data_IF_340096033511
#
_entry.id   IF_340096033511
#
_cell.length_a   1.000
_cell.length_b   1.000
_cell.length_c   1.000
_cell.angle_alpha   90.00
_cell.angle_beta   90.00
_cell.angle_gamma   90.00
#
_symmetry.space_group_name_H-M   'P 1'
#
loop_
_entity.id
_entity.type
_entity.pdbx_description
1 polymer ?
#
# COMPACT_ATOMS: atom_id res chain seq x y z
N UNK A 1 45.90 7.39 3.49
CA UNK A 1 44.19 7.59 2.43
C UNK A 1 43.34 6.87 2.58
N UNK A 2 42.64 7.66 2.70
CA UNK A 2 41.31 6.40 3.35
C UNK A 2 40.40 6.75 1.97
N UNK A 3 39.91 5.30 1.29
CA UNK A 3 39.18 4.81 0.50
C UNK A 3 37.51 5.44 0.69
N UNK A 4 37.11 6.59 0.07
CA UNK A 4 35.75 6.76 0.09
C UNK A 4 35.15 5.82 -0.89
N UNK A 5 34.07 5.02 -0.24
CA UNK A 5 33.55 4.04 -0.63
C UNK A 5 31.86 5.26 -1.07
N UNK A 6 31.65 5.82 -2.60
CA UNK A 6 30.24 5.77 -2.57
C UNK A 6 29.61 5.05 -2.87
N UNK A 7 28.18 4.86 -1.70
CA UNK A 7 27.15 3.79 -1.82
C UNK A 7 26.22 4.69 -2.95
N UNK A 8 26.36 4.10 -3.70
CA UNK A 8 25.28 4.35 -4.78
C UNK A 8 23.99 3.98 -4.09
N UNK A 9 22.94 5.21 -3.72
CA UNK A 9 21.86 5.15 -3.44
C UNK A 9 20.68 4.80 -4.62
N UNK A 10 20.29 4.15 -5.00
CA UNK A 10 19.53 3.47 -6.16
C UNK A 10 17.94 4.13 -5.41
N UNK A 11 17.70 5.47 -5.85
CA UNK A 11 15.97 5.87 -5.64
C UNK A 11 15.14 5.60 -6.52
N UNK A 12 14.34 4.37 -5.84
CA UNK A 12 13.22 3.82 -6.67
C UNK A 12 12.24 4.52 -6.92
N UNK A 13 12.43 5.20 -8.07
CA UNK A 13 11.16 6.41 -8.48
C UNK A 13 10.23 5.57 -9.24
N UNK A 14 8.99 5.09 -8.05
CA UNK A 14 7.79 4.03 -8.37
C UNK A 14 7.06 5.44 -8.72
N UNK A 15 6.61 5.53 -10.18
CA UNK A 15 5.59 6.73 -11.12
C UNK A 15 4.77 5.98 -11.11
N UNK A 16 3.44 6.71 -9.96
CA UNK A 16 1.85 6.27 -9.85
C UNK A 16 1.53 7.46 -10.67
N UNK A 17 1.08 7.05 -11.70
CA UNK A 17 0.19 7.64 -12.81
C UNK A 17 -1.39 7.85 -12.82
N UNK A 18 -2.15 8.56 -11.82
CA UNK A 18 -3.35 8.98 -11.78
C UNK A 18 -4.09 9.55 -13.33
N UNK A 19 -4.46 8.87 -13.84
CA UNK A 19 -5.50 9.68 -15.32
C UNK A 19 -6.55 10.17 -14.59
N UNK A 20 -6.77 12.02 -14.96
CA UNK A 20 -8.08 12.39 -14.41
C UNK A 20 -8.81 12.34 -15.55
N UNK A 21 -9.74 10.91 -15.82
CA UNK A 21 -10.64 10.81 -16.59
C UNK A 21 -11.76 11.62 -16.66
N UNK A 22 -11.97 12.98 -17.46
CA UNK A 22 -13.09 13.55 -17.79
C UNK A 22 -13.52 12.90 -19.18
N UNK A 23 -15.07 12.57 -18.81
CA UNK A 23 -15.84 12.10 -19.91
C UNK A 23 -16.81 10.97 -19.67
N UNK A 24 -17.89 12.21 -19.35
CA UNK A 24 -19.31 11.15 -19.75
C UNK A 24 -19.97 11.41 -20.76
N UNK A 25 -20.54 10.35 -21.92
CA UNK A 25 -21.47 10.06 -22.05
C UNK A 25 -21.33 8.55 -23.39
N UNK A 26 -22.52 7.77 -23.05
CA UNK A 26 -23.04 6.82 -23.83
C UNK A 26 -23.21 6.33 -25.58
N UNK A 27 -22.56 5.52 -25.71
CA UNK A 27 -23.52 4.36 -26.49
C UNK A 27 -22.56 2.92 -26.74
N UNK A 28 -23.66 2.22 -26.67
CA UNK A 28 -23.65 0.67 -27.47
C UNK A 28 -23.24 0.35 -28.90
N UNK A 29 -22.84 -0.75 -28.78
CA UNK A 29 -22.59 -1.85 -30.03
C UNK A 29 -21.74 -2.87 -30.20
N UNK A 30 -22.39 -3.65 -29.78
CA UNK A 30 -22.33 -5.11 -30.15
C UNK A 30 -21.29 -5.57 -31.64
N UNK A 31 -20.16 -6.22 -31.86
CA UNK A 31 -19.99 -7.03 -32.52
C UNK A 31 -19.08 -7.86 -32.44
N UNK A 32 -19.76 -9.32 -32.04
CA UNK A 32 -18.80 -10.34 -31.99
C UNK A 32 -17.54 -10.67 -33.54
N UNK A 33 -16.88 -12.06 -33.05
CA UNK A 33 -17.04 -13.38 -34.09
C UNK A 33 -15.33 -14.13 -33.40
N UNK A 34 -15.72 -14.91 -32.39
CA UNK A 34 -15.08 -16.10 -33.10
C UNK A 34 -13.85 -16.63 -33.69
N UNK A 35 -12.81 -17.35 -33.08
CA UNK A 35 -12.22 -18.35 -33.30
C UNK A 35 -10.72 -18.03 -33.94
N UNK A 36 -9.74 -19.00 -33.56
CA UNK A 36 -8.43 -20.04 -34.14
C UNK A 36 -7.85 -20.49 -32.74
N UNK A 37 -8.15 -21.80 -32.37
CA UNK A 37 -7.88 -23.00 -32.83
C UNK A 37 -6.40 -23.47 -32.31
N UNK A 38 -6.10 -24.44 -31.35
CA UNK A 38 -5.27 -25.23 -30.70
C UNK A 38 -4.33 -25.95 -31.54
N UNK A 39 -2.72 -26.32 -30.92
CA UNK A 39 -2.30 -26.90 -31.22
C UNK A 39 -1.93 -27.66 -30.04
N UNK A 40 -1.94 -29.01 -29.60
CA UNK A 40 -1.35 -29.90 -28.88
C UNK A 40 -0.22 -30.38 -29.37
N UNK A 41 0.74 -30.80 -29.00
CA UNK A 41 1.60 -31.68 -29.37
C UNK A 41 2.40 -32.82 -27.69
N UNK A 42 2.17 -33.10 -27.32
CA UNK A 42 2.64 -34.25 -26.79
C UNK A 42 4.38 -34.40 -26.52
N UNK A 43 4.78 -34.73 -25.17
CA UNK A 43 5.29 -35.72 -24.56
C UNK A 43 6.35 -36.81 -25.20
N UNK A 44 7.88 -36.41 -24.78
CA UNK A 44 8.52 -37.59 -24.55
C UNK A 44 9.65 -37.59 -23.34
N UNK A 45 9.35 -38.57 -21.54
CA UNK A 45 9.96 -38.95 -21.11
C UNK A 45 11.33 -40.23 -21.60
N UNK A 46 12.18 -39.99 -21.11
CA UNK A 46 13.40 -40.76 -20.75
C UNK A 46 14.27 -40.72 -19.67
N UNK A 47 13.25 -40.94 -18.07
CA UNK A 47 14.43 -41.42 -17.01
C UNK A 47 15.96 -41.71 -17.72
N UNK A 48 16.22 -41.82 -16.06
CA UNK A 48 17.05 -43.09 -15.21
C UNK A 48 18.57 -42.45 -14.88
N UNK A 49 19.20 -42.43 -13.74
CA UNK A 49 20.59 -42.44 -13.09
C UNK A 49 20.49 -42.52 -11.41
N UNK A 50 20.19 -42.93 -10.52
CA UNK A 50 20.42 -42.71 -9.27
C UNK A 50 21.94 -42.78 -8.98
N UNK A 51 22.54 -42.16 -7.90
CA UNK A 51 23.37 -42.80 -6.93
C UNK A 51 23.31 -41.57 -5.84
N UNK A 52 23.25 -42.01 -4.72
CA UNK A 52 23.44 -41.85 -3.12
C UNK A 52 25.39 -42.18 -3.42
N UNK A 53 25.63 -41.01 -1.95
CA UNK A 53 26.16 -41.89 -0.87
C UNK A 53 27.03 -40.52 -0.15
N UNK A 54 26.87 -41.11 1.30
CA UNK A 54 27.33 -39.97 2.41
C UNK A 54 28.82 -40.07 2.51
N UNK A 55 29.19 -38.79 3.39
CA UNK A 55 30.16 -39.17 4.44
C UNK A 55 30.14 -37.74 5.33
N UNK A 56 29.99 -37.99 6.92
CA UNK A 56 30.10 -36.79 7.74
C UNK A 56 32.04 -35.83 7.80
N UNK A 57 31.91 -35.46 8.71
CA UNK A 57 32.69 -35.05 9.85
C UNK A 57 32.76 -33.54 9.92
N UNK A 58 32.42 -33.00 11.13
CA UNK A 58 32.84 -31.80 11.92
C UNK A 58 33.61 -30.73 11.51
N UNK A 59 33.62 -29.31 12.20
CA UNK A 59 34.20 -28.68 13.05
C UNK A 59 33.59 -27.24 13.45
N UNK A 60 32.89 -27.04 14.46
CA UNK A 60 32.41 -25.47 15.31
C UNK A 60 32.99 -24.44 14.74
N UNK A 61 32.53 -23.09 14.94
CA UNK A 61 32.66 -21.84 15.57
C UNK A 61 31.66 -21.07 16.14
N UNK A 62 31.23 -20.75 16.51
CA UNK A 62 30.14 -19.66 17.40
C UNK A 62 30.12 -18.59 17.37
N UNK A 63 29.13 -18.02 17.55
CA UNK A 63 29.05 -15.99 17.94
C UNK A 63 28.39 -15.69 16.62
N UNK A 64 27.39 -14.69 16.34
CA UNK A 64 26.56 -14.35 17.91
C UNK A 64 25.51 -13.91 17.38
N UNK A 65 24.39 -14.38 18.16
CA UNK A 65 22.89 -13.60 18.14
C UNK A 65 22.80 -12.04 18.49
N UNK A 66 22.65 -11.39 17.47
CA UNK A 66 22.22 -9.96 17.39
C UNK A 66 21.06 -9.66 18.05
N UNK A 67 20.15 -9.65 18.76
CA UNK A 67 19.54 -9.04 19.46
C UNK A 67 19.14 -7.95 19.20
N UNK A 68 18.38 -7.28 18.40
CA UNK A 68 18.29 -6.15 18.24
C UNK A 68 17.11 -6.08 19.07
N UNK A 69 17.50 -5.72 20.48
CA UNK A 69 17.00 -4.67 21.53
C UNK A 69 16.30 -3.28 20.96
N UNK A 70 14.88 -3.68 20.03
CA UNK A 70 14.09 -2.13 20.28
C UNK A 70 13.84 -2.13 21.56
N UNK A 71 14.58 -1.38 22.32
CA UNK A 71 14.30 -0.43 23.24
C UNK A 71 12.73 0.54 23.37
N UNK A 72 11.99 -0.44 23.09
CA UNK A 72 10.51 0.28 23.57
C UNK A 72 10.57 1.36 24.86
N UNK A 73 10.69 2.72 24.71
CA UNK A 73 10.26 3.66 25.88
C UNK A 73 9.26 4.04 25.76
N UNK A 74 8.26 4.18 26.76
CA UNK A 74 6.91 3.94 26.99
C UNK A 74 6.40 5.76 26.20
N UNK A 75 5.55 5.78 26.01
CA UNK A 75 4.09 6.20 26.59
C UNK A 75 4.01 7.82 26.43
N UNK A 76 4.65 8.69 25.65
CA UNK A 76 4.65 10.26 25.63
C UNK A 76 5.30 10.63 24.44
N UNK A 77 6.44 10.87 24.56
CA UNK A 77 7.84 11.31 23.15
C UNK A 77 7.26 10.20 22.02
N UNK A 78 6.94 8.97 22.24
CA UNK A 78 6.82 8.13 21.02
C UNK A 78 5.48 8.42 20.31
N UNK A 79 4.41 9.10 20.72
CA UNK A 79 3.28 9.62 20.19
C UNK A 79 3.30 10.96 19.74
N UNK A 80 4.52 11.56 20.23
CA UNK A 80 4.43 13.34 19.88
C UNK A 80 5.28 12.81 18.44
N UNK A 81 6.56 12.00 18.74
CA UNK A 81 7.06 12.05 17.42
C UNK A 81 6.44 11.24 16.55
N UNK A 82 5.20 10.45 15.99
CA UNK A 82 4.76 9.77 14.99
C UNK A 82 4.22 10.72 14.56
N UNK A 83 3.29 11.74 14.84
CA UNK A 83 2.48 12.79 14.42
C UNK A 83 3.51 13.53 13.72
N UNK A 84 4.75 14.11 14.62
CA UNK A 84 5.57 15.23 13.64
C UNK A 84 5.82 14.19 12.23
N UNK A 85 6.36 13.41 12.50
CA UNK A 85 6.97 12.12 11.13
C UNK A 85 6.01 12.28 9.85
N UNK A 86 4.93 11.92 10.51
CA UNK A 86 3.05 12.05 9.43
C UNK A 86 3.38 12.99 8.82
N UNK A 87 3.41 13.78 9.70
CA UNK A 87 3.74 15.85 9.22
C UNK A 87 3.97 16.01 8.30
N UNK A 88 5.51 15.71 8.61
CA UNK A 88 6.18 16.13 7.55
C UNK A 88 6.61 14.93 6.70
N UNK A 89 5.97 13.69 6.06
CA UNK A 89 6.02 12.96 5.31
C UNK A 89 4.79 13.35 4.34
N UNK A 90 3.83 13.95 5.30
CA UNK A 90 2.61 13.96 4.00
C UNK A 90 2.73 15.57 3.12
N UNK A 91 4.05 16.20 3.86
CA UNK A 91 4.54 17.71 3.51
C UNK A 91 5.16 17.43 2.23
N UNK A 92 6.12 16.44 2.93
CA UNK A 92 6.80 16.00 1.65
C UNK A 92 6.53 15.07 0.64
N UNK A 93 5.37 14.77 0.50
CA UNK A 93 4.75 13.98 -0.82
C UNK A 93 3.93 14.94 -1.56
N UNK A 94 3.50 15.89 -0.64
CA UNK A 94 2.77 17.26 -1.23
C UNK A 94 3.58 18.21 -1.88
N UNK A 95 5.05 18.27 -1.73
CA UNK A 95 6.04 18.50 -2.36
C UNK A 95 6.70 18.17 -3.42
N UNK A 96 6.43 16.41 -3.04
CA UNK A 96 6.82 15.40 -4.85
C UNK A 96 5.94 15.82 -5.44
N UNK A 97 4.38 16.49 -5.47
CA UNK A 97 3.85 16.31 -6.43
C UNK A 97 3.01 17.32 -7.26
N UNK A 98 3.59 17.04 -8.71
CA UNK A 98 3.50 17.89 -9.88
C UNK A 98 2.44 17.79 -10.92
N UNK A 99 2.40 18.53 -11.73
CA UNK A 99 1.04 18.35 -12.84
C UNK A 99 2.03 18.29 -14.23
N UNK A 100 1.88 17.37 -15.25
CA UNK A 100 2.69 17.63 -16.44
C UNK A 100 1.45 16.70 -17.78
N UNK A 101 0.95 18.53 -17.98
CA UNK A 101 -0.16 18.21 -19.01
C UNK A 101 -1.62 17.64 -18.10
N UNK A 102 -1.65 16.37 -18.58
CA UNK A 102 -2.97 15.60 -17.95
C UNK A 102 -2.59 14.36 -16.95
N UNK A 103 -1.35 14.61 -17.12
CA UNK A 103 -0.76 13.77 -15.79
C UNK A 103 -0.43 14.23 -14.66
N UNK A 104 -0.52 13.70 -13.25
CA UNK A 104 -0.35 13.98 -12.31
C UNK A 104 1.16 12.93 -11.96
N UNK A 105 2.27 13.32 -11.46
CA UNK A 105 3.51 12.97 -11.03
C UNK A 105 3.63 13.05 -9.84
N UNK A 106 3.87 11.94 -9.04
CA UNK A 106 3.82 11.68 -7.66
C UNK A 106 5.31 11.53 -7.44
N UNK A 107 6.43 12.14 -6.89
CA UNK A 107 8.11 11.35 -6.28
C UNK A 107 7.15 11.23 -4.31
N UNK A 108 7.23 9.93 -4.16
CA UNK A 108 6.63 9.72 -3.02
C UNK A 108 8.17 9.90 -1.82
N UNK A 109 7.77 10.36 -0.79
CA UNK A 109 9.18 10.38 0.07
C UNK A 109 9.81 9.17 0.57
N UNK A 110 11.18 9.39 0.86
CA UNK A 110 12.09 8.12 0.71
C UNK A 110 11.63 7.78 2.69
N UNK A 111 11.17 6.71 2.42
CA UNK A 111 10.54 6.16 3.97
C UNK A 111 11.92 5.52 4.93
N UNK A 112 12.73 5.31 4.08
CA UNK A 112 14.38 5.26 5.14
C UNK A 112 14.42 6.13 5.76
N UNK A 113 13.67 7.51 5.93
CA UNK A 113 14.05 8.55 6.41
C UNK A 113 13.08 8.83 7.64
N UNK A 114 12.05 7.87 7.83
CA UNK A 114 11.19 7.70 9.30
C UNK A 114 11.17 6.89 9.83
N UNK A 115 10.73 6.53 10.95
CA UNK A 115 10.96 5.31 11.65
C UNK A 115 10.16 5.10 12.29
N UNK A 116 8.58 5.23 12.34
CA UNK A 116 7.67 4.24 12.15
C UNK A 116 6.83 3.43 10.85
N UNK A 117 8.12 3.50 10.17
CA UNK A 117 7.56 2.37 8.97
C UNK A 117 6.39 3.45 8.06
N UNK A 118 6.37 4.71 8.28
CA UNK A 118 5.75 5.84 7.73
C UNK A 118 5.91 5.65 6.37
N UNK A 119 4.74 5.35 5.05
CA UNK A 119 4.77 5.46 4.20
C UNK A 119 5.23 3.65 3.35
N UNK A 120 5.32 2.49 4.25
CA UNK A 120 5.10 1.25 4.16
C UNK A 120 3.70 1.04 3.70
N UNK A 121 2.76 1.92 3.38
CA UNK A 121 1.77 0.95 2.45
C UNK A 121 1.92 0.53 1.84
N UNK A 122 3.06 0.11 1.17
CA UNK A 122 3.26 -1.53 0.36
C UNK A 122 3.09 -2.52 0.82
N UNK A 123 3.04 -2.82 2.41
CA UNK A 123 2.70 -3.64 3.22
C UNK A 123 1.17 -3.93 3.05
N UNK A 124 0.27 -3.45 3.25
CA UNK A 124 -1.09 -3.32 3.01
C UNK A 124 -1.97 -3.12 1.31
N UNK A 125 -1.45 -2.17 0.53
CA UNK A 125 -2.14 -1.89 -0.58
C UNK A 125 -1.43 -2.82 -1.44
N UNK A 126 -0.71 -4.07 -1.47
CA UNK A 126 -0.28 -5.22 -1.53
C UNK A 126 -1.16 -6.26 -2.22
N UNK A 127 -2.04 -5.97 -1.49
CA UNK A 127 -3.44 -7.07 -1.69
C UNK A 127 -4.29 -6.64 -2.14
N UNK A 128 -3.86 -5.58 -2.86
CA UNK A 128 -5.19 -5.16 -4.14
C UNK A 128 -4.29 -5.38 -5.58
N UNK A 129 -4.98 -5.50 -6.80
CA UNK A 129 -4.47 -4.95 -8.14
C UNK A 129 -4.78 -4.10 -8.19
N UNK A 130 -4.08 -3.48 -9.39
CA UNK A 130 -4.57 -2.38 -9.78
C UNK A 130 -6.07 -1.41 -10.19
N UNK A 131 -6.77 -2.10 -10.48
CA UNK A 131 -8.15 -2.09 -10.96
C UNK A 131 -8.78 -1.77 -9.25
N UNK A 132 -8.38 -2.61 -8.29
CA UNK A 132 -9.25 -2.72 -7.21
C UNK A 132 -8.31 -1.24 -6.63
N UNK A 133 -7.51 -0.89 -6.17
CA UNK A 133 -6.54 0.07 -5.79
C UNK A 133 -8.03 1.34 -6.06
N UNK A 134 -7.91 1.17 -8.36
CA UNK A 134 -8.53 2.78 -8.54
C UNK A 134 -10.12 2.75 -8.24
N UNK A 135 -10.90 1.80 -8.39
CA UNK A 135 -12.14 1.30 -7.70
C UNK A 135 -12.21 2.46 -6.70
N UNK A 136 -11.91 1.88 -5.22
CA UNK A 136 -11.67 2.38 -4.30
C UNK A 136 -11.37 3.84 -3.77
N UNK A 137 -9.93 3.76 -5.32
CA UNK A 137 -9.68 5.65 -4.80
C UNK A 137 -10.72 6.75 -5.65
N UNK A 138 -11.77 5.45 -6.58
CA UNK A 138 -12.95 6.32 -7.42
C UNK A 138 -13.86 6.72 -6.05
N UNK A 139 -14.43 5.48 -5.32
CA UNK A 139 -15.31 5.62 -4.22
C UNK A 139 -15.02 6.55 -3.35
N UNK A 140 -13.67 6.77 -2.58
CA UNK A 140 -13.30 7.91 -1.79
C UNK A 140 -13.02 9.06 -2.01
N UNK A 141 -12.63 9.47 -3.43
CA UNK A 141 -12.46 10.96 -3.84
C UNK A 141 -14.05 11.24 -4.17
N UNK A 142 -14.76 10.22 -4.69
CA UNK A 142 -16.54 10.51 -4.61
C UNK A 142 -16.78 10.97 -3.54
N UNK A 143 -16.73 10.76 -2.66
CA UNK A 143 -17.06 10.58 -1.11
C UNK A 143 -16.79 12.14 -0.58
N UNK A 144 -15.42 11.84 -0.83
CA UNK A 144 -14.82 13.70 -0.14
C UNK A 144 -15.33 14.66 -0.95
N UNK A 145 -15.66 14.51 -2.09
CA UNK A 145 -15.78 15.57 -2.78
C UNK A 145 -17.25 15.25 -2.99
N UNK A 146 -18.41 14.80 -3.14
CA UNK A 146 -19.85 14.82 -3.57
C UNK A 146 -20.45 14.64 -2.12
N UNK A 147 -19.82 14.24 -1.16
CA UNK A 147 -20.51 14.17 0.17
C UNK A 147 -20.22 14.57 1.37
N UNK A 148 -19.02 14.94 1.64
CA UNK A 148 -18.06 16.31 2.43
C UNK A 148 -18.06 17.20 1.83
N UNK A 149 -18.21 17.55 0.39
CA UNK A 149 -18.11 18.96 -0.25
C UNK A 149 -16.81 19.63 -0.18
N UNK A 150 -15.47 18.65 -0.28
CA UNK A 150 -14.47 19.49 0.06
C UNK A 150 -13.41 18.93 -1.16
N UNK A 151 -13.13 19.87 -1.67
CA UNK A 151 -11.59 19.67 -2.40
C UNK A 151 -10.30 19.34 -1.89
N UNK A 152 -10.54 18.31 -1.40
CA UNK A 152 -9.13 17.36 -1.41
C UNK A 152 -8.22 16.20 -1.95
N UNK A 153 -7.03 16.16 -2.00
CA UNK A 153 -7.09 14.61 -2.90
C UNK A 153 -6.94 13.74 -1.77
N UNK A 154 -7.43 13.00 -2.09
CA UNK A 154 -6.92 11.38 -1.51
C UNK A 154 -5.88 10.54 -1.94
N UNK A 155 -5.53 10.01 -0.62
CA UNK A 155 -4.36 9.58 -0.87
C UNK A 155 -4.47 7.95 -0.03
N UNK A 156 -3.66 6.79 -0.30
CA UNK A 156 -3.20 5.50 0.61
C UNK A 156 -3.11 6.29 2.28
N UNK A 157 -3.41 5.58 2.79
CA UNK A 157 -3.71 5.93 4.73
C UNK A 157 -1.74 5.44 4.80
N UNK A 158 -1.08 5.99 5.39
CA UNK A 158 0.24 6.16 6.09
C UNK A 158 0.40 5.95 7.38
N UNK A 159 -0.32 6.41 7.96
CA UNK A 159 -0.90 6.50 9.85
C UNK A 159 -0.47 4.73 9.82
N UNK A 160 0.54 4.59 10.47
CA UNK A 160 1.04 2.81 11.79
C UNK A 160 -0.28 2.70 12.62
N UNK A 161 -0.63 3.85 13.23
CA UNK A 161 -1.78 3.83 14.04
C UNK A 161 -3.12 3.20 13.46
N UNK A 162 -3.56 3.61 11.74
CA UNK A 162 -4.58 3.34 11.41
C UNK A 162 -3.89 2.14 10.53
N UNK A 163 -3.20 1.30 10.23
CA UNK A 163 -2.70 0.69 9.12
C UNK A 163 -2.83 -1.05 10.60
N UNK A 164 -2.56 -0.48 11.94
CA UNK A 164 -2.99 -1.79 12.83
C UNK A 164 -4.42 -1.87 12.61
N UNK A 165 -5.23 -1.63 11.92
CA UNK A 165 -6.40 -2.23 11.93
C UNK A 165 -6.55 -3.90 11.29
N UNK A 166 -5.43 -4.29 10.31
CA UNK A 166 -5.30 -5.30 9.42
C UNK A 166 -4.53 -6.28 10.33
N UNK A 167 -4.25 -5.89 11.62
CA UNK A 167 -3.12 -7.03 12.60
C UNK A 167 -3.82 -7.03 13.86
N UNK A 168 -5.53 -6.29 13.80
CA UNK A 168 -6.28 -5.86 14.51
C UNK A 168 -7.33 -6.97 14.57
N UNK A 169 -7.56 -8.35 15.87
CA UNK A 169 -8.65 -9.07 15.94
C UNK A 169 -10.10 -8.65 15.64
N UNK A 170 -10.51 -7.34 16.16
CA UNK A 170 -11.55 -6.40 16.18
C UNK A 170 -12.00 -5.69 15.01
N UNK A 171 -10.98 -5.04 14.97
CA UNK A 171 -11.32 -4.37 13.31
C UNK A 171 -11.80 -3.25 13.76
N UNK A 172 -12.29 -2.52 14.79
CA UNK A 172 -12.85 -1.43 15.28
C UNK A 172 -14.10 -1.53 14.32
N UNK A 173 -14.66 -0.91 13.83
CA UNK A 173 -15.65 -0.07 13.05
C UNK A 173 -15.46 -0.87 11.92
N UNK A 174 -14.42 -1.27 11.35
CA UNK A 174 -14.68 -3.05 10.11
C UNK A 174 -14.80 -4.28 10.66
N UNK A 175 -15.42 -4.28 11.89
CA UNK A 175 -15.72 -5.72 12.18
C UNK A 175 -16.44 -6.58 11.86
N UNK A 176 -15.82 -8.05 11.41
CA UNK A 176 -16.91 -8.52 10.37
C UNK A 176 -16.18 -8.41 8.75
N UNK A 177 -15.24 -7.55 9.01
CA UNK A 177 -14.64 -7.71 6.77
C UNK A 177 -13.68 -8.01 7.24
N UNK A 178 -12.74 -9.08 6.17
CA UNK A 178 -11.60 -9.62 6.31
C UNK A 178 -10.43 -8.81 5.44
N UNK A 179 -9.34 -8.46 6.05
CA UNK A 179 -8.04 -7.62 5.48
C UNK A 179 -8.51 -7.30 3.76
N UNK A 180 -8.40 -8.33 2.79
CA UNK A 180 -8.16 -8.48 1.62
C UNK A 180 -10.02 -7.78 1.05
N UNK A 181 -11.00 -7.05 2.40
CA UNK A 181 -11.89 -6.28 2.13
C UNK A 181 -11.56 -5.07 2.47
N UNK A 182 -10.94 -4.66 3.33
CA UNK A 182 -10.59 -3.32 3.80
C UNK A 182 -9.68 -2.04 3.56
N UNK A 183 -9.91 -1.29 2.73
CA UNK A 183 -8.62 0.08 2.16
C UNK A 183 -8.96 0.87 3.23
N UNK A 184 -8.31 1.76 3.27
CA UNK A 184 -7.57 2.69 4.04
C UNK A 184 -7.34 4.23 2.80
N UNK A 185 -7.74 5.34 3.19
CA UNK A 185 -7.29 6.41 2.38
C UNK A 185 -7.52 7.27 3.42
N UNK A 186 -6.24 8.13 3.52
CA UNK A 186 -6.41 9.62 3.91
C UNK A 186 -6.58 10.56 3.29
N UNK A 187 -7.38 11.77 3.59
CA UNK A 187 -6.67 13.30 3.02
C UNK A 187 -7.46 14.48 4.28
N UNK A 188 -6.77 15.86 3.48
CA UNK A 188 -6.66 16.36 4.40
C UNK A 188 -7.88 17.49 4.35
N UNK A 189 -8.53 18.00 5.81
CA UNK A 189 -9.42 18.78 5.74
C UNK A 189 -9.23 19.99 6.63
N UNK A 190 -8.79 21.14 6.08
CA UNK A 190 -7.72 22.56 6.20
C UNK A 190 -6.77 22.26 7.12
N UNK A 191 -5.79 21.85 7.11
CA UNK A 191 -4.53 20.85 7.65
C UNK A 191 -5.18 19.70 8.55
N UNK A 192 -5.70 19.48 8.92
CA UNK A 192 -6.19 18.24 9.60
C UNK A 192 -6.82 16.67 8.85
N UNK A 193 -5.78 15.84 9.50
CA UNK A 193 -5.68 14.53 8.48
C UNK A 193 -6.67 13.71 9.23
N UNK A 194 -7.71 13.42 8.10
CA UNK A 194 -8.57 12.54 8.75
C UNK A 194 -8.55 11.21 7.88
N UNK A 195 -9.16 10.11 8.34
CA UNK A 195 -9.20 8.67 7.39
C UNK A 195 -10.43 8.59 6.70
N UNK A 196 -10.42 7.71 5.93
CA UNK A 196 -11.35 6.37 5.32
C UNK A 196 -11.44 4.94 5.03
N UNK A 197 -12.42 4.60 6.03
CA UNK A 197 -12.36 3.30 5.87
C UNK A 197 -13.56 3.05 4.85
N UNK A 198 -13.09 2.15 3.84
CA UNK A 198 -13.36 1.44 2.87
C UNK A 198 -14.09 -0.06 2.97
N UNK A 199 -14.89 -0.40 2.82
CA UNK A 199 -15.07 -2.00 2.83
C UNK A 199 -16.06 -2.45 1.45
N UNK A 200 -15.95 -4.14 1.42
CA UNK A 200 -16.97 -4.53 0.37
C UNK A 200 -16.67 -5.79 0.82
N UNK A 201 -17.89 -6.56 0.43
CA UNK A 201 -18.37 -7.65 0.84
C UNK A 201 -17.75 -9.19 0.00
N UNK A 202 -16.97 -8.74 -0.56
CA UNK A 202 -15.87 -9.53 -1.71
C UNK A 202 -15.16 -9.25 -2.67
N UNK A 203 -14.38 -10.04 -3.37
CA UNK A 203 -13.43 -9.53 -4.39
C UNK A 203 -14.16 -9.48 -5.92
N UNK A 204 -14.48 -8.11 -6.36
CA UNK A 204 -15.11 -7.92 -7.15
C UNK A 204 -16.19 -7.58 -6.91
N UNK A 205 -16.81 -7.13 -5.50
CA UNK A 205 -17.50 -6.16 -5.21
C UNK A 205 -17.54 -5.17 -5.32
N UNK A 206 -18.32 -4.12 -5.17
CA UNK A 206 -18.16 -2.60 -5.15
C UNK A 206 -17.89 -1.92 -3.92
N UNK A 207 -16.81 -1.14 -3.87
CA UNK A 207 -16.55 -0.57 -2.32
C UNK A 207 -17.05 0.39 -2.27
N UNK A 208 -17.84 0.42 -0.55
CA UNK A 208 -18.09 1.35 0.29
C UNK A 208 -17.60 2.27 0.94
N UNK A 209 -17.79 3.61 1.13
CA UNK A 209 -17.25 4.29 2.32
C UNK A 209 -18.36 3.41 4.04
N UNK A 210 -17.47 2.50 4.91
CA UNK A 210 -17.98 2.26 5.85
C UNK A 210 -17.51 3.53 7.07
N UNK A 211 -16.64 4.22 6.86
CA UNK A 211 -16.15 5.08 8.44
C UNK A 211 -15.35 6.06 7.90
N UNK A 212 -15.54 7.44 8.14
CA UNK A 212 -14.83 8.57 8.00
C UNK A 212 -14.48 9.09 9.39
N UNK A 213 -12.90 9.47 10.04
CA UNK A 213 -13.01 9.73 11.36
C UNK A 213 -11.19 9.90 11.77
N UNK A 214 -10.92 9.88 13.24
CA UNK A 214 -9.74 10.03 12.99
C UNK A 214 -9.02 8.95 13.64
N UNK A 215 -9.64 7.81 13.91
CA UNK A 215 -9.38 6.42 14.43
C UNK A 215 -10.61 5.45 13.86
N UNK A 216 -10.10 3.92 13.26
CA UNK A 216 -10.68 3.02 13.48
C UNK A 216 -11.19 2.33 14.53
N UNK A 217 -10.93 2.60 15.58
CA UNK A 217 -11.40 2.40 17.13
C UNK A 217 -12.36 3.80 17.20
N UNK A 218 -13.78 3.02 17.56
CA UNK A 218 -15.16 4.02 18.61
C UNK A 218 -14.62 3.48 19.89
N UNK A 219 -14.25 4.55 20.93
CA UNK A 219 -14.23 4.96 22.07
C UNK A 219 -15.81 4.64 22.37
#
# INVERSE_FOLDING_TARGET
MKKNQVKLLAAGMLVLAFMTGCGSNDNDINKGLNNITSEDIEDVDHNAGEQESKTDTETSQTEESSQSQLQTTEGTDAAENIEEELADYRAEREKGTSSLGNYTMVELPNEENYNYKIGDSNDYTSRFDSRELNEAFEVAGAYVRDTLNLESEVWSCVDPKMTAIYEDEDKGVASGYDADNIFLCEFSNNGSWQYLILVREGKGSDWEVLYHGSSYKTN
#
